data_IF_327649054182
#
_entry.id   IF_327649054182
#
_cell.length_a   1.000
_cell.length_b   1.000
_cell.length_c   1.000
_cell.angle_alpha   90.00
_cell.angle_beta   90.00
_cell.angle_gamma   90.00
#
_symmetry.space_group_name_H-M   'P 1'
#
loop_
_entity.id
_entity.type
_entity.pdbx_description
1 polymer ?
#
# COMPACT_ATOMS: atom_id res chain seq x y z
N UNK A 1 -0.14 -32.95 -19.18
CA UNK A 1 -0.25 -32.06 -18.09
C UNK A 1 -1.53 -31.65 -17.47
N UNK A 2 -2.89 -31.52 -17.89
CA UNK A 2 -3.98 -31.21 -16.38
C UNK A 2 -3.91 -32.37 -15.55
N UNK A 3 -3.82 -33.84 -15.67
CA UNK A 3 -4.04 -34.55 -14.54
C UNK A 3 -2.55 -34.29 -13.73
N UNK A 4 -1.44 -34.17 -14.19
CA UNK A 4 -0.66 -33.72 -13.34
C UNK A 4 -0.62 -32.41 -12.15
N UNK A 5 -1.43 -31.75 -13.01
CA UNK A 5 -1.93 -30.39 -12.01
C UNK A 5 -2.93 -31.03 -11.33
N UNK A 6 -3.92 -31.59 -11.65
CA UNK A 6 -5.00 -32.23 -10.68
C UNK A 6 -4.22 -32.81 -9.21
N UNK A 7 -3.26 -33.43 -9.58
CA UNK A 7 -3.02 -34.42 -8.63
C UNK A 7 -1.89 -33.49 -7.98
N UNK A 8 -0.94 -32.56 -8.42
CA UNK A 8 -0.02 -31.48 -7.59
C UNK A 8 -1.24 -30.85 -6.99
N UNK A 9 -2.29 -30.37 -7.70
CA UNK A 9 -3.14 -29.40 -6.61
C UNK A 9 -4.04 -30.18 -5.76
N UNK A 10 -4.32 -31.04 -5.87
CA UNK A 10 -4.68 -32.02 -4.23
C UNK A 10 -3.67 -32.00 -3.71
N UNK A 11 -2.64 -32.26 -4.00
CA UNK A 11 -1.48 -32.52 -3.04
C UNK A 11 -1.19 -31.02 -2.05
N UNK A 12 -1.53 -30.11 -2.51
CA UNK A 12 -0.99 -28.93 -2.06
C UNK A 12 -2.19 -28.47 -1.26
N UNK A 13 -3.47 -28.80 -1.18
CA UNK A 13 -4.49 -28.36 -0.69
C UNK A 13 -4.64 -29.25 0.29
N UNK A 14 -4.62 -30.79 0.94
CA UNK A 14 -4.40 -31.57 1.12
C UNK A 14 -3.45 -31.38 2.15
N UNK A 15 -2.03 -30.67 2.32
CA UNK A 15 -1.00 -30.41 2.82
C UNK A 15 -1.48 -29.47 4.41
N UNK A 16 -1.28 -30.57 5.18
CA UNK A 16 -1.27 -29.79 6.88
C UNK A 16 -0.50 -28.44 7.14
N UNK A 17 0.97 -28.24 6.74
CA UNK A 17 1.53 -27.23 6.35
C UNK A 17 0.67 -25.66 5.82
N UNK A 18 -0.12 -26.04 4.71
CA UNK A 18 -0.56 -25.26 3.46
C UNK A 18 -2.23 -24.89 4.22
N UNK A 19 -2.79 -25.87 4.96
CA UNK A 19 -3.84 -25.59 5.75
C UNK A 19 -3.78 -24.88 6.19
N UNK A 20 -2.87 -24.88 7.55
CA UNK A 20 -2.40 -24.51 8.72
C UNK A 20 -2.43 -22.46 8.09
N UNK A 21 -1.55 -22.35 6.68
CA UNK A 21 -1.84 -20.97 6.53
C UNK A 21 -3.17 -20.50 6.28
N UNK A 22 -3.93 -21.19 5.53
CA UNK A 22 -5.35 -20.90 5.13
C UNK A 22 -5.78 -20.77 5.85
N UNK A 23 -5.87 -21.19 7.42
CA UNK A 23 -6.87 -21.34 8.34
C UNK A 23 -6.20 -20.14 9.51
N UNK A 24 -5.04 -19.41 9.37
CA UNK A 24 -4.27 -18.35 10.38
C UNK A 24 -4.99 -17.49 9.28
N UNK A 25 -4.73 -17.48 7.98
CA UNK A 25 -4.83 -15.88 7.31
C UNK A 25 -6.05 -15.75 7.19
N UNK A 26 -7.10 -16.91 6.95
CA UNK A 26 -8.86 -16.17 7.56
C UNK A 26 -8.72 -16.06 8.50
N UNK A 27 -8.46 -16.79 9.72
CA UNK A 27 -8.82 -15.81 11.01
C UNK A 27 -8.03 -14.88 11.24
N UNK A 28 -6.77 -13.84 10.79
CA UNK A 28 -6.36 -13.03 11.00
C UNK A 28 -7.16 -12.11 10.25
N UNK A 29 -7.88 -12.28 9.26
CA UNK A 29 -8.15 -11.28 8.40
C UNK A 29 -9.56 -11.23 8.93
N UNK A 30 -10.38 -12.21 10.05
CA UNK A 30 -11.92 -11.23 10.12
C UNK A 30 -11.12 -11.01 11.82
N UNK A 31 -10.09 -11.10 12.19
CA UNK A 31 -9.77 -10.51 13.38
C UNK A 31 -9.48 -9.02 12.79
N UNK A 32 -8.55 -9.03 12.40
CA UNK A 32 -8.81 -7.41 11.39
C UNK A 32 -9.61 -6.90 11.28
N UNK A 33 -10.57 -7.44 10.49
CA UNK A 33 -11.84 -6.82 9.83
C UNK A 33 -13.08 -6.25 11.46
N UNK A 34 -13.08 -7.13 12.34
CA UNK A 34 -13.71 -6.66 13.87
C UNK A 34 -13.35 -6.44 14.92
N UNK A 35 -11.71 -6.12 14.83
CA UNK A 35 -11.03 -5.83 15.83
C UNK A 35 -9.83 -4.46 15.37
N UNK A 36 -9.69 -4.56 14.73
CA UNK A 36 -8.51 -3.57 14.00
C UNK A 36 -9.31 -2.48 13.56
N UNK A 37 -9.86 -2.90 11.84
CA UNK A 37 -10.44 -2.03 11.36
C UNK A 37 -11.43 -0.98 11.94
N UNK A 38 -12.32 -1.39 12.71
CA UNK A 38 -13.32 -0.01 13.39
C UNK A 38 -12.15 0.70 14.17
N UNK A 39 -11.16 0.09 14.95
CA UNK A 39 -10.57 1.56 15.80
C UNK A 39 -9.35 2.02 14.40
N UNK A 40 -8.94 2.02 13.82
CA UNK A 40 -8.11 2.77 13.02
C UNK A 40 -8.77 3.88 12.35
N UNK A 41 -7.73 5.12 12.54
CA UNK A 41 -8.68 6.31 12.37
C UNK A 41 -7.37 6.98 11.49
N UNK A 42 -7.98 7.45 9.90
CA UNK A 42 -6.31 8.14 9.32
C UNK A 42 -6.50 9.52 10.51
N UNK A 43 -5.28 10.32 9.92
CA UNK A 43 -5.01 11.12 10.79
C UNK A 43 -5.90 12.24 9.95
N UNK A 44 -6.11 12.22 8.74
CA UNK A 44 -7.02 13.06 7.38
C UNK A 44 -8.07 12.78 8.36
N UNK A 45 -9.13 12.63 9.32
CA UNK A 45 -10.65 12.32 9.80
C UNK A 45 -11.53 13.26 9.14
N UNK A 46 -12.57 13.21 8.65
CA UNK A 46 -14.08 14.29 8.89
C UNK A 46 -14.75 13.81 10.06
N UNK A 47 -14.33 14.67 11.06
CA UNK A 47 -14.64 15.19 12.75
C UNK A 47 -15.39 16.27 12.52
N UNK A 48 -16.72 16.55 11.94
CA UNK A 48 -17.88 17.23 12.50
C UNK A 48 -17.48 18.32 13.57
N UNK A 49 -17.51 17.48 15.11
CA UNK A 49 -17.41 18.19 16.28
C UNK A 49 -15.85 18.80 16.30
N UNK A 50 -14.85 18.50 15.67
CA UNK A 50 -13.41 18.42 15.67
C UNK A 50 -13.53 20.26 14.79
N UNK A 51 -14.15 20.42 13.82
CA UNK A 51 -14.19 21.59 12.63
C UNK A 51 -15.00 22.39 13.81
N UNK A 52 -15.98 22.49 14.35
CA UNK A 52 -16.97 23.18 15.29
C UNK A 52 -15.81 23.82 16.16
N UNK A 53 -15.56 23.00 17.03
CA UNK A 53 -14.71 23.65 18.20
C UNK A 53 -13.81 24.60 17.48
N UNK A 54 -12.90 24.17 16.76
CA UNK A 54 -11.88 25.33 16.12
C UNK A 54 -12.51 26.25 15.07
N UNK A 55 -13.59 26.48 14.69
CA UNK A 55 -14.52 27.48 14.21
C UNK A 55 -15.06 28.49 15.23
N UNK A 56 -15.40 27.87 16.63
CA UNK A 56 -15.58 28.24 17.62
C UNK A 56 -14.47 29.00 18.68
N UNK A 57 -13.87 28.38 18.50
CA UNK A 57 -12.23 29.32 19.15
C UNK A 57 -11.42 30.55 18.40
N UNK A 58 -11.86 30.59 16.90
CA UNK A 58 -11.54 31.50 16.26
C UNK A 58 -12.62 32.25 16.21
N UNK A 59 -13.58 32.40 16.39
CA UNK A 59 -14.74 32.80 16.45
C UNK A 59 -14.17 33.94 17.73
N UNK A 60 -14.52 33.15 18.50
CA UNK A 60 -14.25 34.23 19.66
C UNK A 60 -13.42 34.94 20.32
N UNK A 61 -11.71 34.38 19.69
CA UNK A 61 -10.46 35.42 19.85
C UNK A 61 -10.63 35.97 18.84
N UNK A 62 -11.30 36.01 17.50
CA UNK A 62 -11.74 37.70 17.29
C UNK A 62 -12.69 38.54 17.43
N UNK A 63 -13.67 37.87 18.17
CA UNK A 63 -14.85 38.56 18.58
C UNK A 63 -14.08 39.67 20.07
N UNK A 64 -13.48 39.24 20.40
CA UNK A 64 -12.59 39.47 21.88
C UNK A 64 -11.71 40.41 21.28
N UNK A 65 -11.64 40.56 20.31
CA UNK A 65 -9.96 40.65 19.88
C UNK A 65 -9.68 42.77 19.75
N UNK A 66 -9.54 43.53 19.96
CA UNK A 66 -9.32 45.15 20.53
C UNK A 66 -7.41 45.04 19.79
N UNK A 67 -7.90 45.18 18.45
CA UNK A 67 -6.44 45.32 17.62
C UNK A 67 -6.17 46.59 17.13
N UNK A 68 -4.88 47.42 18.05
CA UNK A 68 -4.43 48.82 18.02
C UNK A 68 -3.14 48.20 16.77
N UNK A 69 -2.45 49.36 16.48
CA UNK A 69 -1.34 49.40 15.56
C UNK A 69 -0.38 48.71 16.71
N UNK A 70 0.09 48.38 17.62
CA UNK A 70 0.41 48.17 18.42
C UNK A 70 0.51 46.78 19.03
N UNK A 71 -0.23 46.23 18.55
CA UNK A 71 -0.41 44.42 18.48
C UNK A 71 0.39 43.55 18.20
N UNK A 72 0.51 42.21 19.42
CA UNK A 72 1.70 41.63 18.62
C UNK A 72 1.70 40.63 17.43
N UNK A 73 2.88 40.97 16.63
CA UNK A 73 2.44 40.46 15.02
C UNK A 73 1.77 39.09 14.76
N UNK A 74 1.82 38.29 15.55
CA UNK A 74 1.05 36.89 15.79
C UNK A 74 -0.52 37.21 15.98
N UNK A 75 -1.04 37.79 16.96
CA UNK A 75 -2.20 38.50 16.70
C UNK A 75 -2.66 39.42 15.59
N UNK A 76 -2.16 40.44 14.81
CA UNK A 76 -2.21 40.74 13.58
C UNK A 76 -2.55 39.39 12.37
N UNK A 77 -1.29 38.95 12.20
CA UNK A 77 -1.73 37.41 11.39
C UNK A 77 -2.94 36.66 11.61
N UNK A 78 -3.25 36.62 13.27
CA UNK A 78 -4.85 35.48 13.04
C UNK A 78 -5.49 36.33 12.53
N UNK A 79 -5.73 37.66 13.20
CA UNK A 79 -7.08 38.77 12.70
C UNK A 79 -7.08 38.75 10.81
N UNK A 80 -6.20 38.88 10.06
CA UNK A 80 -5.86 38.53 8.66
C UNK A 80 -6.55 37.18 8.47
N UNK A 81 -6.15 35.87 8.99
CA UNK A 81 -5.85 34.68 8.40
C UNK A 81 -7.40 33.69 8.81
N UNK A 82 -7.56 34.46 10.20
CA UNK A 82 -9.09 33.47 11.08
C UNK A 82 -10.03 33.71 10.30
N UNK A 83 -10.89 34.68 10.02
CA UNK A 83 -11.66 34.94 8.97
C UNK A 83 -12.03 34.57 8.02
N UNK A 84 -10.78 33.76 7.18
CA UNK A 84 -11.17 32.77 6.13
C UNK A 84 -10.93 31.60 6.47
N UNK A 85 -10.74 31.07 7.52
CA UNK A 85 -10.69 29.60 7.92
C UNK A 85 -11.96 29.25 8.56
N UNK A 86 -12.05 30.72 9.48
CA UNK A 86 -13.79 30.11 9.58
C UNK A 86 -14.94 30.24 8.66
N UNK A 87 -14.86 30.71 7.42
CA UNK A 87 -15.55 31.17 6.30
C UNK A 87 -15.25 29.18 5.86
N UNK A 88 -14.51 29.13 5.19
CA UNK A 88 -14.01 27.96 5.09
C UNK A 88 -15.01 26.73 6.12
N UNK A 89 -14.45 26.95 7.31
CA UNK A 89 -15.16 25.82 8.15
C UNK A 89 -16.53 25.82 8.47
N UNK A 90 -16.95 26.72 8.36
CA UNK A 90 -18.65 27.01 8.48
C UNK A 90 -19.25 26.61 6.95
N UNK A 91 -19.34 26.76 6.02
CA UNK A 91 -19.08 26.22 4.77
C UNK A 91 -19.09 24.59 4.69
N UNK A 92 -18.00 24.11 5.19
CA UNK A 92 -17.86 22.67 5.40
C UNK A 92 -19.31 22.17 6.39
N UNK A 93 -19.45 22.51 7.27
CA UNK A 93 -19.96 22.42 8.82
C UNK A 93 -21.23 22.43 7.83
N UNK A 94 -21.86 23.37 7.28
CA UNK A 94 -23.45 23.59 6.56
C UNK A 94 -23.46 22.53 5.43
N UNK A 95 -22.39 22.02 4.57
CA UNK A 95 -22.54 20.79 3.70
C UNK A 95 -22.64 19.69 4.00
N UNK A 96 -21.99 19.24 5.47
CA UNK A 96 -22.19 18.01 6.41
C UNK A 96 -23.47 18.04 5.89
N UNK A 97 -23.99 19.21 7.02
CA UNK A 97 -25.62 19.38 7.53
C UNK A 97 -26.27 19.09 6.44
N UNK A 98 -26.14 19.74 5.34
CA UNK A 98 -27.39 19.38 4.25
C UNK A 98 -27.08 18.23 3.26
N UNK A 99 -26.26 17.64 3.83
CA UNK A 99 -25.42 16.20 2.79
C UNK A 99 -24.94 16.48 1.91
N UNK A 100 -24.55 17.52 1.39
CA UNK A 100 -24.20 17.83 0.01
C UNK A 100 -22.70 17.85 0.45
N UNK A 101 -22.25 16.49 0.31
CA UNK A 101 -20.95 15.55 0.04
C UNK A 101 -20.11 16.64 -1.08
N UNK A 102 -20.43 16.58 -2.16
CA UNK A 102 -19.98 17.65 -3.32
C UNK A 102 -19.20 19.03 -2.69
N UNK A 103 -20.29 19.61 -2.38
CA UNK A 103 -19.51 20.74 -2.03
C UNK A 103 -18.90 21.00 -0.91
N UNK A 104 -19.09 19.81 0.34
CA UNK A 104 -18.20 19.60 1.51
C UNK A 104 -16.80 19.03 0.49
N UNK A 105 -16.66 18.52 -0.61
CA UNK A 105 -15.55 17.83 -0.80
C UNK A 105 -14.73 19.42 -1.54
N UNK A 106 -15.35 19.88 -2.23
CA UNK A 106 -15.00 21.22 -3.04
C UNK A 106 -14.17 21.96 -1.76
N UNK A 107 -15.56 22.33 -0.69
CA UNK A 107 -14.75 23.86 0.61
C UNK A 107 -13.50 22.64 0.96
N UNK A 108 -13.69 21.81 1.42
CA UNK A 108 -12.40 20.99 2.29
C UNK A 108 -11.38 21.08 1.22
N UNK A 109 -11.25 21.16 -0.28
CA UNK A 109 -9.66 20.88 -0.84
C UNK A 109 -9.51 22.35 -0.40
N UNK A 110 -10.19 23.81 -0.69
CA UNK A 110 -9.72 25.02 -0.66
C UNK A 110 -9.77 25.23 0.86
N UNK A 111 -9.94 24.71 1.98
CA UNK A 111 -9.88 24.99 2.73
C UNK A 111 -7.97 23.84 3.26
N UNK A 112 -7.75 22.59 2.98
CA UNK A 112 -6.40 22.47 2.80
C UNK A 112 -5.49 22.69 1.91
N UNK A 113 -5.66 23.40 0.70
CA UNK A 113 -4.88 24.52 0.18
C UNK A 113 -4.80 25.46 0.59
N UNK A 114 -5.68 26.57 1.74
CA UNK A 114 -5.10 27.82 2.16
C UNK A 114 -4.52 27.26 3.50
N UNK A 115 -4.42 26.40 4.01
CA UNK A 115 -3.77 25.35 5.35
C UNK A 115 -2.67 25.12 5.49
N UNK A 116 -2.57 24.84 4.01
CA UNK A 116 -0.83 24.42 4.19
C UNK A 116 0.01 25.65 3.17
N UNK A 117 -0.72 26.85 2.45
CA UNK A 117 -0.37 27.64 2.14
C UNK A 117 0.73 28.35 3.18
N UNK A 118 -0.28 28.38 4.54
CA UNK A 118 0.34 28.94 5.83
C UNK A 118 0.94 28.31 6.63
N UNK A 119 0.86 27.03 6.44
CA UNK A 119 2.08 26.14 7.45
C UNK A 119 3.49 26.28 6.50
N UNK A 120 3.42 26.39 5.33
CA UNK A 120 4.46 26.58 4.91
C UNK A 120 5.29 27.30 4.97
N UNK A 121 4.89 28.98 4.94
CA UNK A 121 5.36 29.90 4.99
C UNK A 121 6.18 30.05 6.81
N UNK A 122 5.96 29.22 7.66
CA UNK A 122 6.75 29.10 8.89
C UNK A 122 7.31 30.37 9.63
N UNK A 123 6.29 31.08 9.67
CA UNK A 123 5.93 32.39 10.00
C UNK A 123 6.51 32.19 11.84
N UNK A 124 6.22 31.43 12.09
CA UNK A 124 6.41 31.48 13.82
C UNK A 124 6.33 29.43 14.28
N UNK A 125 7.08 28.99 14.77
CA UNK A 125 7.26 27.59 15.42
C UNK A 125 5.73 26.86 15.90
N UNK A 126 5.14 27.82 16.31
CA UNK A 126 3.81 27.46 16.81
C UNK A 126 2.96 27.63 15.47
N UNK A 127 3.08 28.01 14.14
CA UNK A 127 2.15 27.48 12.95
C UNK A 127 2.57 25.88 12.32
N UNK A 128 2.35 25.15 12.58
CA UNK A 128 2.60 23.47 12.08
C UNK A 128 1.43 22.73 11.99
N UNK A 129 1.60 21.66 11.17
CA UNK A 129 1.00 20.96 10.46
C UNK A 129 0.00 20.29 11.73
N UNK A 130 -0.92 18.88 11.67
CA UNK A 130 -1.46 18.80 13.09
C UNK A 130 -0.64 17.96 13.78
N UNK A 131 -0.86 17.98 15.36
CA UNK A 131 0.28 17.06 15.67
C UNK A 131 0.57 15.84 15.80
N UNK A 132 -0.39 15.04 15.19
CA UNK A 132 -0.45 13.90 14.66
C UNK A 132 0.75 13.38 13.93
N UNK A 133 1.36 14.05 12.61
CA UNK A 133 2.35 13.76 12.21
C UNK A 133 3.96 14.26 12.66
N UNK A 134 3.83 14.70 13.65
CA UNK A 134 4.90 14.89 14.99
C UNK A 134 4.80 13.80 16.09
N UNK A 135 4.07 12.97 15.74
CA UNK A 135 4.15 11.87 17.15
C UNK A 135 5.49 11.02 17.35
N UNK A 136 5.66 10.90 18.36
CA UNK A 136 6.89 9.67 18.35
C UNK A 136 8.02 10.55 18.33
N UNK A 137 8.30 11.90 18.06
CA UNK A 137 9.34 12.75 18.27
C UNK A 137 9.78 12.45 16.42
N UNK A 138 8.90 12.12 15.57
CA UNK A 138 9.18 12.30 14.14
C UNK A 138 9.68 13.48 14.20
N UNK A 139 11.14 13.62 13.29
CA UNK A 139 11.74 15.04 12.83
C UNK A 139 11.32 15.22 11.17
N UNK A 140 10.59 14.52 10.58
CA UNK A 140 10.51 14.70 9.64
C UNK A 140 8.27 15.01 9.30
N UNK A 141 8.00 15.48 10.59
CA UNK A 141 6.86 15.76 10.24
C UNK A 141 6.46 17.29 9.49
N UNK A 142 6.81 18.11 9.49
CA UNK A 142 6.51 18.97 8.62
C UNK A 142 6.08 18.33 6.98
N UNK A 143 7.42 17.84 6.57
CA UNK A 143 7.33 17.10 5.14
C UNK A 143 6.25 16.13 5.06
N UNK A 144 5.82 15.47 5.88
CA UNK A 144 4.74 14.17 6.27
C UNK A 144 3.32 15.25 6.23
N UNK A 145 3.46 16.09 7.05
CA UNK A 145 2.10 17.35 6.68
C UNK A 145 2.20 17.63 5.90
N UNK A 146 3.23 18.39 5.17
CA UNK A 146 2.79 19.15 3.66
C UNK A 146 2.29 17.66 2.70
N UNK A 147 3.20 16.85 2.60
CA UNK A 147 2.65 15.83 1.66
C UNK A 147 1.55 15.52 1.96
N UNK A 148 0.77 15.21 2.90
CA UNK A 148 -0.54 14.97 3.51
C UNK A 148 -1.65 15.97 2.83
N UNK A 149 -1.50 16.85 3.04
CA UNK A 149 -1.90 17.81 2.90
C UNK A 149 -2.14 17.91 1.10
N UNK A 150 -1.02 18.37 0.77
CA UNK A 150 -1.09 18.15 -1.16
C UNK A 150 -1.72 16.67 -1.56
N UNK A 151 -1.45 15.70 -0.81
CA UNK A 151 -2.48 14.51 -1.04
C UNK A 151 -3.85 14.43 -0.83
N UNK A 152 -4.55 15.10 0.47
CA UNK A 152 -5.51 15.45 0.52
C UNK A 152 -6.11 16.90 -1.06
N UNK A 153 -5.65 17.90 -0.87
CA UNK A 153 -5.85 18.54 -1.64
C UNK A 153 -6.54 17.92 -3.01
N UNK A 154 -5.29 17.18 -3.32
CA UNK A 154 -5.98 16.21 -4.85
C UNK A 154 -7.22 15.90 -4.53
N UNK A 155 -7.13 14.74 -3.82
CA UNK A 155 -8.18 13.75 -3.31
C UNK A 155 -9.43 14.13 -3.02
N UNK A 156 -9.41 15.59 -2.39
CA UNK A 156 -10.96 16.77 -2.46
C UNK A 156 -11.21 16.86 -3.26
N UNK A 157 -10.20 17.76 -4.24
CA UNK A 157 -10.04 18.08 -5.57
C UNK A 157 -10.75 17.31 -6.80
N UNK A 158 -10.83 15.98 -7.11
CA UNK A 158 -11.14 15.27 -7.41
C UNK A 158 -12.79 14.03 -7.09
N UNK A 159 -12.61 14.07 -6.11
CA UNK A 159 -14.01 13.87 -5.66
C UNK A 159 -14.74 14.50 -5.38
N UNK A 160 -14.66 16.30 -5.64
CA UNK A 160 -15.90 17.17 -5.93
C UNK A 160 -15.93 17.30 -7.22
N UNK A 161 -15.58 17.34 -8.00
CA UNK A 161 -15.98 16.53 -9.39
C UNK A 161 -16.10 15.22 -9.66
N UNK A 162 -16.35 14.04 -8.49
CA UNK A 162 -16.92 12.49 -9.16
C UNK A 162 -18.58 12.84 -9.47
N UNK A 163 -19.04 12.05 -10.42
CA UNK A 163 -20.28 11.66 -10.72
C UNK A 163 -20.45 10.28 -9.17
N UNK A 164 -19.88 9.77 -8.91
CA UNK A 164 -19.92 8.91 -7.94
C UNK A 164 -20.64 9.33 -6.33
N UNK A 165 -21.99 8.55 -5.79
CA UNK A 165 -22.29 8.71 -4.69
C UNK A 165 -21.26 9.08 -3.83
N UNK A 166 -20.73 10.21 -3.01
CA UNK A 166 -19.99 10.52 -1.96
C UNK A 166 -20.64 9.77 -0.52
N UNK A 167 -19.87 9.65 0.25
CA UNK A 167 -20.60 10.03 1.44
C UNK A 167 -19.11 9.75 2.54
N UNK A 168 -19.38 9.92 4.26
CA UNK A 168 -18.22 10.19 5.07
C UNK A 168 -17.36 8.90 5.02
N UNK A 169 -17.79 7.49 4.81
CA UNK A 169 -16.75 6.72 4.34
C UNK A 169 -15.95 6.82 3.29
N UNK A 170 -16.68 7.35 2.45
CA UNK A 170 -15.68 8.18 1.45
C UNK A 170 -14.28 8.75 1.50
N UNK A 171 -14.66 9.81 2.20
CA UNK A 171 -13.62 10.98 2.97
C UNK A 171 -12.54 10.31 3.57
N UNK A 172 -13.08 9.78 4.64
CA UNK A 172 -12.11 8.75 5.74
C UNK A 172 -11.40 7.43 5.29
N UNK A 173 -11.76 7.20 3.50
CA UNK A 173 -10.39 6.44 3.16
C UNK A 173 -11.15 4.28 3.52
N UNK A 174 -12.75 4.96 4.38
CA UNK A 174 -12.99 3.79 5.49
C UNK A 174 -13.91 2.09 4.42
N UNK A 175 -13.93 2.73 2.93
CA UNK A 175 -14.77 1.38 2.44
C UNK A 175 -14.00 0.03 2.47
N UNK A 176 -15.14 -0.55 1.41
CA UNK A 176 -13.66 -2.39 1.68
C UNK A 176 -12.63 -2.07 0.13
N UNK A 177 -13.22 -1.20 -0.75
CA UNK A 177 -12.02 -1.29 -1.62
C UNK A 177 -11.03 -0.49 -0.93
N UNK A 178 -11.45 0.84 -0.47
CA UNK A 178 -10.15 1.69 -0.08
C UNK A 178 -9.49 0.71 0.76
N UNK A 179 -10.06 0.28 1.77
CA UNK A 179 -9.39 -0.73 2.47
C UNK A 179 -8.38 -1.89 1.98
N UNK A 180 -8.56 -2.58 1.01
CA UNK A 180 -7.93 -3.43 0.69
C UNK A 180 -6.75 -2.37 -0.27
N UNK A 181 -6.92 -1.35 -0.98
CA UNK A 181 -6.09 -0.15 -1.19
C UNK A 181 -4.81 0.11 -0.47
N UNK A 182 -5.69 0.79 0.80
CA UNK A 182 -4.64 0.90 1.80
C UNK A 182 -3.86 -0.13 3.01
N UNK A 183 -4.30 -1.52 2.59
CA UNK A 183 -3.64 -2.70 3.25
C UNK A 183 -2.28 -2.98 1.49
N UNK A 184 -2.56 -2.77 0.83
CA UNK A 184 -1.63 -2.97 -0.43
C UNK A 184 -0.29 -2.21 -0.44
N UNK A 185 -0.57 -1.52 0.57
CA UNK A 185 0.48 -0.11 0.60
C UNK A 185 1.14 -0.40 1.44
N UNK A 186 0.93 -1.12 2.55
CA UNK A 186 1.57 -1.35 3.76
C UNK A 186 1.85 -3.15 3.70
N UNK A 187 0.80 -3.62 4.76
CA UNK A 187 1.09 -5.21 4.87
C UNK A 187 0.80 -6.13 4.15
N UNK A 188 -0.23 -6.24 3.24
CA UNK A 188 -0.98 -7.23 1.85
C UNK A 188 0.25 -7.76 1.17
N UNK A 189 1.21 -6.56 0.52
CA UNK A 189 2.21 -6.79 -0.40
C UNK A 189 3.27 -8.42 0.72
N UNK A 190 3.38 -8.05 1.45
CA UNK A 190 4.75 -8.10 2.39
C UNK A 190 3.69 -9.69 3.01
N UNK A 191 2.48 -9.62 3.53
CA UNK A 191 1.88 -11.07 3.58
C UNK A 191 1.76 -12.09 2.58
N UNK A 192 1.25 -11.83 1.37
CA UNK A 192 1.34 -12.49 0.33
C UNK A 192 2.33 -13.27 -0.04
N UNK A 193 3.63 -12.06 -0.34
CA UNK A 193 4.73 -13.11 -0.58
C UNK A 193 5.41 -13.43 0.61
N UNK A 194 5.36 -13.28 1.86
CA UNK A 194 5.71 -14.47 2.60
C UNK A 194 4.79 -15.54 2.70
N UNK A 195 3.60 -15.39 2.73
CA UNK A 195 2.97 -16.87 2.35
C UNK A 195 3.25 -17.67 0.79
N UNK A 196 3.89 -17.05 -0.28
CA UNK A 196 4.26 -17.54 -1.47
C UNK A 196 5.51 -18.23 -0.99
N UNK A 197 6.78 -17.61 -0.38
CA UNK A 197 7.77 -18.25 0.41
C UNK A 197 7.33 -19.23 1.16
N UNK A 198 6.34 -19.73 1.61
CA UNK A 198 6.06 -20.92 2.55
C UNK A 198 5.32 -21.81 1.44
N UNK A 199 4.86 -21.54 0.15
CA UNK A 199 4.41 -22.24 -0.55
C UNK A 199 5.54 -22.69 -1.28
N UNK A 200 6.12 -21.93 -2.01
CA UNK A 200 7.05 -22.69 -2.77
C UNK A 200 8.13 -23.60 -1.83
N UNK A 201 8.88 -22.94 -0.65
CA UNK A 201 9.49 -23.91 0.03
C UNK A 201 9.61 -25.41 -0.24
N UNK A 202 8.49 -25.77 -0.38
CA UNK A 202 8.03 -27.62 -0.15
C UNK A 202 7.81 -27.59 -1.41
N UNK A 203 7.88 -27.08 -2.99
CA UNK A 203 7.04 -27.65 -4.10
C UNK A 203 7.92 -28.58 -4.68
N UNK A 204 9.63 -28.49 -4.11
CA UNK A 204 10.64 -29.37 -5.12
C UNK A 204 10.89 -30.40 -4.20
N UNK A 205 11.14 -30.13 -2.47
CA UNK A 205 11.89 -30.93 -1.57
C UNK A 205 10.35 -32.15 -1.94
N UNK A 206 9.62 -32.16 -1.54
CA UNK A 206 8.70 -33.09 -1.71
C UNK A 206 8.63 -34.05 -3.17
N UNK A 207 9.14 -33.37 -4.25
CA UNK A 207 8.85 -34.33 -5.41
C UNK A 207 10.33 -35.28 -5.33
N UNK A 208 11.23 -34.73 -4.70
CA UNK A 208 12.50 -35.94 -4.33
C UNK A 208 12.15 -37.05 -3.51
N UNK A 209 11.28 -36.62 -2.34
CA UNK A 209 11.15 -37.67 -1.52
C UNK A 209 9.82 -38.44 -2.03
N UNK A 210 8.95 -38.43 -3.21
CA UNK A 210 8.30 -39.05 -4.00
C UNK A 210 8.33 -39.33 -5.54
N UNK A 211 10.01 -39.50 -6.09
CA UNK A 211 10.11 -39.40 -7.12
C UNK A 211 9.77 -40.61 -8.51
N UNK A 212 9.40 -41.53 -7.32
CA UNK A 212 8.35 -42.90 -8.20
C UNK A 212 7.34 -42.19 -8.95
N UNK A 213 6.59 -41.61 -8.14
CA UNK A 213 5.03 -40.74 -8.42
C UNK A 213 5.51 -39.11 -9.64
N UNK A 214 6.29 -38.64 -9.52
CA UNK A 214 6.99 -37.68 -10.32
C UNK A 214 7.27 -38.39 -11.90
N UNK A 215 8.03 -39.15 -11.89
CA UNK A 215 8.52 -40.19 -12.46
C UNK A 215 7.66 -40.90 -13.43
N UNK A 216 6.62 -41.29 -13.00
CA UNK A 216 5.83 -41.77 -13.65
C UNK A 216 4.54 -41.02 -14.57
N UNK A 217 4.91 -39.89 -14.38
CA UNK A 217 4.25 -38.54 -15.15
C UNK A 217 5.18 -38.30 -17.04
N UNK A 218 4.86 -38.62 -17.79
CA UNK A 218 5.32 -38.55 -19.45
C UNK A 218 5.21 -36.94 -19.66
N UNK A 219 5.55 -36.49 -18.62
CA UNK A 219 6.21 -34.53 -18.48
C UNK A 219 7.93 -34.46 -18.38
N UNK A 220 8.37 -33.06 -19.07
CA UNK A 220 9.64 -32.52 -19.45
C UNK A 220 9.54 -31.85 -18.06
N UNK A 221 10.59 -31.69 -17.65
CA UNK A 221 11.67 -30.83 -16.43
C UNK A 221 10.56 -29.40 -16.16
N UNK A 222 10.89 -29.14 -17.43
CA UNK A 222 10.44 -27.47 -17.31
C UNK A 222 8.43 -27.26 -17.55
N UNK A 223 8.02 -28.21 -18.33
CA UNK A 223 6.51 -28.63 -17.78
C UNK A 223 6.53 -28.74 -16.53
N UNK A 224 6.93 -29.69 -15.63
CA UNK A 224 6.97 -29.92 -14.21
C UNK A 224 6.61 -28.51 -13.76
N UNK A 225 7.91 -27.74 -13.49
CA UNK A 225 8.03 -26.71 -13.10
C UNK A 225 7.01 -25.74 -13.13
N UNK A 226 6.63 -25.55 -14.39
CA UNK A 226 5.26 -24.66 -14.69
C UNK A 226 4.04 -24.50 -14.04
N UNK A 227 3.87 -26.25 -13.75
CA UNK A 227 2.59 -26.70 -13.28
C UNK A 227 2.74 -25.94 -12.09
N UNK A 228 4.11 -26.66 -11.57
CA UNK A 228 4.24 -26.08 -10.11
C UNK A 228 3.93 -24.36 -9.82
N UNK A 229 4.13 -23.59 -10.33
CA UNK A 229 3.71 -22.67 -10.85
C UNK A 229 2.61 -22.03 -10.67
N UNK A 230 1.98 -22.66 -11.50
CA UNK A 230 0.71 -22.50 -11.95
C UNK A 230 -0.10 -22.81 -10.59
N UNK A 231 0.50 -24.20 -9.42
CA UNK A 231 -0.50 -24.43 -8.29
C UNK A 231 -0.30 -23.64 -7.30
N UNK A 232 1.29 -22.89 -7.27
CA UNK A 232 1.39 -21.46 -6.30
C UNK A 232 0.43 -20.68 -6.34
N UNK A 233 0.22 -20.27 -7.76
CA UNK A 233 -0.40 -19.27 -7.86
C UNK A 233 -1.91 -19.62 -7.71
N UNK A 234 -2.09 -20.85 -8.00
CA UNK A 234 -3.52 -20.92 -7.52
C UNK A 234 -3.76 -21.22 -5.81
N UNK A 235 -2.88 -21.26 -5.13
CA UNK A 235 -2.88 -21.25 -3.45
C UNK A 235 -3.25 -19.86 -3.42
N UNK A 236 -2.44 -18.82 -3.82
CA UNK A 236 -2.08 -17.38 -3.71
C UNK A 236 -3.93 -16.87 -4.31
N UNK A 237 -4.34 -17.07 -5.28
CA UNK A 237 -5.52 -17.19 -5.38
C UNK A 237 -6.57 -17.81 -4.47
N UNK A 238 -6.36 -18.50 -3.41
CA UNK A 238 -7.15 -19.07 -2.47
C UNK A 238 -6.69 -18.27 -1.42
N UNK A 239 -5.93 -17.62 -1.33
CA UNK A 239 -5.43 -17.09 0.00
C UNK A 239 -6.20 -15.46 -0.09
N UNK A 240 -6.35 -14.97 -1.42
CA UNK A 240 -7.01 -13.86 -1.60
C UNK A 240 -8.40 -13.95 -1.56
N UNK A 241 -9.28 -15.30 -1.56
CA UNK A 241 -10.34 -15.48 -1.68
C UNK A 241 -10.84 -16.08 -0.19
N UNK A 242 -9.74 -16.39 0.42
CA UNK A 242 -9.91 -16.23 2.39
C UNK A 242 -10.32 -15.19 2.89
N UNK A 243 -10.25 -13.64 2.45
CA UNK A 243 -10.13 -12.36 2.72
C UNK A 243 -11.95 -11.85 2.06
N UNK A 244 -12.49 -13.09 1.67
CA UNK A 244 -14.18 -12.77 1.11
C UNK A 244 -14.59 -12.36 2.38
N UNK A 245 -14.81 -12.78 3.43
CA UNK A 245 -15.76 -12.70 4.42
C UNK A 245 -15.27 -11.42 5.33
N UNK A 246 -14.14 -11.55 5.30
CA UNK A 246 -13.67 -9.59 5.77
C UNK A 246 -13.77 -8.58 5.22
N UNK A 247 -14.41 -8.72 4.10
CA UNK A 247 -14.15 -8.05 2.88
C UNK A 247 -15.81 -7.16 2.69
N UNK A 248 -16.49 -8.64 2.89
CA UNK A 248 -18.14 -8.53 3.58
C UNK A 248 -18.62 -7.68 3.95
N UNK A 249 -18.18 -8.04 5.63
CA UNK A 249 -17.89 -7.61 6.77
C UNK A 249 -17.60 -6.27 6.94
N UNK A 250 -16.55 -5.56 5.92
CA UNK A 250 -16.21 -3.99 6.04
C UNK A 250 -17.20 -3.52 5.18
N UNK A 251 -17.65 -3.91 3.91
CA UNK A 251 -18.85 -3.79 2.95
C UNK A 251 -20.22 -3.30 3.53
N UNK A 252 -20.75 -4.23 3.93
CA UNK A 252 -21.89 -4.11 5.10
C UNK A 252 -22.11 -2.99 6.10
N UNK A 253 -20.59 -2.42 6.48
CA UNK A 253 -20.60 -1.56 7.44
C UNK A 253 -20.43 -0.31 6.75
N UNK A 254 -19.26 -0.02 6.20
CA UNK A 254 -18.95 1.18 6.21
C UNK A 254 -19.57 1.30 4.34
N UNK A 255 -19.84 0.57 3.31
CA UNK A 255 -19.89 0.45 1.75
C UNK A 255 -18.63 -0.20 1.57
N UNK A 256 -19.30 -0.51 0.46
CA UNK A 256 -17.78 -1.27 -0.58
C UNK A 256 -17.34 -0.51 -1.47
N UNK A 257 -17.81 1.10 -1.30
CA UNK A 257 -16.96 1.72 -2.34
C UNK A 257 -17.25 1.51 -4.18
N UNK A 258 -16.21 2.27 -4.54
CA UNK A 258 -16.26 1.96 -6.29
C UNK A 258 -14.84 2.03 -6.65
N UNK A 259 -14.62 1.32 -8.19
CA UNK A 259 -13.58 1.11 -8.21
C UNK A 259 -13.20 2.14 -9.03
N UNK A 260 -14.34 3.06 -9.33
CA UNK A 260 -13.94 4.42 -10.32
C UNK A 260 -13.01 5.61 -9.45
N UNK A 261 -13.29 5.31 -7.70
CA UNK A 261 -12.43 6.18 -7.18
C UNK A 261 -11.75 6.56 -7.44
N UNK A 262 -11.30 8.05 -6.80
CA UNK A 262 -10.09 8.88 -7.36
C UNK A 262 -9.02 8.69 -6.31
N UNK A 263 -7.85 8.29 -6.68
CA UNK A 263 -6.34 8.12 -6.14
C UNK A 263 -5.81 8.52 -6.59
N UNK A 264 -4.99 9.75 -4.94
CA UNK A 264 -3.89 10.57 -5.57
C UNK A 264 -3.03 9.73 -5.78
N UNK A 265 -1.98 9.74 -6.76
CA UNK A 265 -0.28 9.14 -7.21
C UNK A 265 0.59 11.00 -6.86
N UNK A 266 1.51 10.41 -6.34
CA UNK A 266 2.58 11.28 -6.44
C UNK A 266 3.80 10.73 -7.15
N UNK A 267 4.00 11.73 -8.11
CA UNK A 267 5.55 12.27 -9.50
C UNK A 267 5.99 12.89 -8.51
N UNK A 268 7.37 12.37 -8.21
CA UNK A 268 8.31 12.78 -7.02
C UNK A 268 9.29 13.88 -8.60
N UNK A 269 9.81 15.09 -8.28
CA UNK A 269 10.88 15.84 -8.28
C UNK A 269 11.78 16.50 -8.00
N UNK A 270 12.59 17.40 -8.43
CA UNK A 270 14.08 17.16 -7.71
C UNK A 270 13.68 18.16 -6.82
N UNK A 271 14.54 17.72 -5.78
CA UNK A 271 14.27 18.21 -4.25
C UNK A 271 12.55 17.89 -3.43
N UNK A 272 12.03 16.73 -3.62
CA UNK A 272 11.00 16.42 -3.16
C UNK A 272 9.92 17.57 -3.57
N UNK A 273 10.01 17.80 -4.52
CA UNK A 273 8.62 18.85 -4.61
C UNK A 273 7.47 18.44 -5.93
N UNK A 274 7.28 17.14 -6.11
CA UNK A 274 6.15 16.98 -6.51
C UNK A 274 5.07 16.83 -6.89
N UNK A 275 4.72 16.44 -7.73
CA UNK A 275 3.35 16.99 -7.50
C UNK A 275 1.58 15.68 -7.80
N UNK A 276 0.93 15.93 -7.13
CA UNK A 276 0.09 14.90 -7.63
C UNK A 276 -0.86 14.69 -8.64
N UNK A 277 -1.01 13.78 -9.61
CA UNK A 277 -1.91 13.61 -10.47
C UNK A 277 -3.04 12.52 -9.78
N UNK A 278 -4.55 11.81 -10.72
CA UNK A 278 -5.07 11.23 -9.78
C UNK A 278 -5.18 9.81 -10.88
N UNK A 279 -5.21 8.70 -10.35
CA UNK A 279 -5.95 7.63 -11.10
C UNK A 279 -6.78 7.10 -10.62
N UNK A 280 -7.37 5.99 -10.91
CA UNK A 280 -8.84 4.92 -10.27
C UNK A 280 -8.58 4.04 -9.73
N UNK A 281 -9.25 4.31 -8.63
CA UNK A 281 -8.78 2.89 -7.50
C UNK A 281 -8.95 1.41 -8.57
N UNK A 282 -9.61 1.24 -9.61
CA UNK A 282 -9.44 -0.06 -10.47
C UNK A 282 -8.07 -0.10 -11.30
N UNK A 283 -7.62 0.91 -11.77
CA UNK A 283 -6.25 1.11 -12.40
C UNK A 283 -5.03 0.84 -11.54
N UNK A 284 -5.11 1.68 -10.29
CA UNK A 284 -4.21 1.02 -8.94
C UNK A 284 -4.17 -0.29 -8.99
N UNK A 285 -5.29 -1.11 -8.63
CA UNK A 285 -5.36 -2.42 -7.98
C UNK A 285 -4.64 -3.25 -9.75
N UNK A 286 -5.40 -3.38 -11.02
CA UNK A 286 -4.76 -3.41 -12.07
C UNK A 286 -3.28 -4.02 -11.89
N UNK A 287 -2.59 -2.65 -11.51
CA UNK A 287 -1.01 -2.27 -11.69
C UNK A 287 -0.42 -2.97 -10.62
N UNK A 288 -1.04 -3.34 -9.10
CA UNK A 288 -0.52 -3.76 -8.01
C UNK A 288 -0.76 -5.31 -7.88
N UNK A 289 -1.94 -5.74 -8.87
CA UNK A 289 -1.98 -6.99 -9.52
C UNK A 289 -0.86 -7.83 -10.23
N UNK A 290 -0.04 -6.80 -11.22
CA UNK A 290 0.86 -7.13 -12.24
C UNK A 290 2.12 -6.63 -11.21
N UNK A 291 2.12 -6.30 -10.68
CA UNK A 291 3.46 -6.16 -9.52
C UNK A 291 3.51 -7.63 -8.75
N UNK A 292 2.14 -7.62 -8.54
CA UNK A 292 1.86 -9.39 -7.58
C UNK A 292 2.44 -10.60 -8.18
N UNK A 293 2.16 -10.46 -9.36
CA UNK A 293 2.44 -11.58 -10.49
C UNK A 293 3.75 -11.83 -10.69
N UNK A 294 4.67 -10.60 -10.94
CA UNK A 294 5.92 -10.22 -11.62
C UNK A 294 6.84 -10.91 -10.28
N UNK A 295 6.13 -10.38 -9.30
CA UNK A 295 7.07 -11.00 -7.93
C UNK A 295 6.77 -12.47 -7.51
N UNK A 296 5.81 -12.81 -7.65
CA UNK A 296 5.16 -14.40 -7.81
C UNK A 296 6.17 -15.24 -8.33
N UNK A 297 6.30 -14.95 -9.82
CA UNK A 297 7.12 -15.47 -10.57
C UNK A 297 8.60 -15.74 -10.13
N UNK A 298 8.97 -14.41 -9.47
CA UNK A 298 10.61 -14.07 -9.25
C UNK A 298 11.17 -15.12 -7.67
N UNK A 299 9.99 -15.16 -7.14
CA UNK A 299 10.31 -15.48 -5.70
C UNK A 299 9.92 -16.89 -5.92
N UNK A 300 9.41 -17.81 -7.12
CA UNK A 300 9.07 -19.11 -7.55
C UNK A 300 10.17 -19.65 -7.84
N UNK A 301 10.91 -18.47 -8.84
CA UNK A 301 11.75 -18.95 -9.67
C UNK A 301 12.75 -19.45 -8.66
N UNK A 302 13.57 -18.29 -8.12
CA UNK A 302 14.37 -18.33 -6.88
C UNK A 302 14.32 -19.16 -6.29
N UNK A 303 13.48 -19.40 -5.81
CA UNK A 303 13.00 -20.47 -5.01
C UNK A 303 13.47 -21.78 -5.60
N UNK A 304 13.15 -22.34 -7.12
CA UNK A 304 13.62 -23.36 -7.70
C UNK A 304 15.18 -23.31 -7.96
N UNK A 305 15.48 -21.95 -8.08
CA UNK A 305 17.21 -21.95 -8.17
C UNK A 305 17.50 -22.48 -6.82
N UNK A 306 16.92 -21.75 -5.89
CA UNK A 306 17.70 -22.02 -4.08
C UNK A 306 17.41 -23.87 -3.79
N UNK A 307 16.08 -24.62 -4.20
CA UNK A 307 16.03 -26.20 -4.16
C UNK A 307 16.91 -27.04 -5.22
N UNK A 308 18.01 -26.49 -6.10
CA UNK A 308 18.80 -27.44 -6.91
C UNK A 308 19.90 -26.93 -5.95
N UNK A 309 20.39 -26.16 -5.50
CA UNK A 309 21.78 -26.14 -4.48
C UNK A 309 21.36 -26.56 -2.64
N UNK A 310 20.49 -26.11 -2.15
CA UNK A 310 20.36 -26.62 -1.00
C UNK A 310 19.58 -27.93 -0.46
N UNK A 311 18.79 -27.95 -1.13
CA UNK A 311 18.14 -29.11 -1.06
C UNK A 311 16.96 -29.30 -0.01
N UNK A 312 17.23 -28.24 0.83
CA UNK A 312 16.29 -28.39 2.09
C UNK A 312 15.49 -27.04 2.23
N UNK A 313 14.54 -27.83 2.94
CA UNK A 313 12.98 -26.57 2.60
C UNK A 313 13.21 -25.55 3.30
N UNK A 314 13.86 -25.53 4.59
CA UNK A 314 13.38 -24.84 6.05
C UNK A 314 14.57 -23.55 5.11
N UNK A 315 16.12 -23.62 5.12
CA UNK A 315 16.92 -22.62 4.40
C UNK A 315 16.72 -22.21 3.02
N UNK A 316 15.74 -22.97 2.48
CA UNK A 316 15.07 -22.25 1.05
C UNK A 316 13.86 -20.82 1.29
N UNK A 317 12.90 -21.59 2.63
CA UNK A 317 12.45 -20.51 3.30
C UNK A 317 12.69 -19.14 3.37
N UNK A 318 13.95 -19.49 4.69
CA UNK A 318 14.84 -18.60 5.11
C UNK A 318 15.23 -17.72 4.31
N UNK A 319 16.16 -18.18 3.35
CA UNK A 319 16.66 -17.34 2.07
C UNK A 319 15.17 -16.04 1.96
N UNK A 320 14.47 -17.19 1.09
CA UNK A 320 13.00 -15.92 0.81
C UNK A 320 12.36 -14.96 1.58
N UNK A 321 12.31 -15.27 3.13
CA UNK A 321 12.15 -14.42 3.74
C UNK A 321 13.26 -13.29 4.13
N UNK A 322 14.60 -13.57 4.57
CA UNK A 322 15.40 -12.29 4.21
C UNK A 322 15.49 -11.96 3.25
N UNK A 323 15.41 -11.98 1.72
CA UNK A 323 15.30 -10.92 1.20
C UNK A 323 13.73 -10.22 0.76
N UNK A 324 12.70 -10.40 1.49
CA UNK A 324 11.26 -9.89 1.46
C UNK A 324 11.83 -8.84 2.19
N UNK A 325 12.38 -9.25 3.52
CA UNK A 325 12.59 -8.30 4.67
C UNK A 325 13.99 -7.72 4.51
N UNK A 326 14.47 -8.07 3.59
CA UNK A 326 15.99 -7.52 3.68
C UNK A 326 15.96 -5.63 3.27
N UNK A 327 15.04 -4.98 2.53
CA UNK A 327 15.04 -3.85 2.38
C UNK A 327 14.96 -2.80 3.47
N UNK A 328 14.53 -3.53 5.02
CA UNK A 328 14.34 -2.82 6.20
C UNK A 328 16.23 -2.57 6.74
N UNK A 329 17.23 -3.59 6.83
CA UNK A 329 18.12 -2.99 7.07
C UNK A 329 19.23 -2.70 6.58
N UNK A 330 18.19 -1.48 5.11
CA UNK A 330 19.18 -0.42 4.30
C UNK A 330 18.45 0.71 3.93
N UNK A 331 16.93 0.65 4.55
CA UNK A 331 15.97 1.91 4.17
C UNK A 331 16.48 2.77 5.23
N UNK A 332 16.83 3.87 5.01
CA UNK A 332 16.77 5.11 5.38
C UNK A 332 16.29 6.30 5.07
N UNK A 333 15.12 6.85 5.87
CA UNK A 333 14.96 8.67 4.79
C UNK A 333 15.48 8.75 4.07
N UNK A 334 15.34 9.57 2.57
CA UNK A 334 16.89 10.24 2.13
C UNK A 334 17.56 9.42 1.39
N UNK A 335 17.91 8.28 1.79
CA UNK A 335 19.39 7.58 1.60
C UNK A 335 18.88 7.28 -0.50
N UNK A 336 17.91 7.25 -0.94
CA UNK A 336 18.52 7.28 -2.12
C UNK A 336 18.58 8.74 -2.84
N UNK A 337 19.08 9.57 -2.28
CA UNK A 337 20.02 10.79 -2.94
C UNK A 337 21.24 10.20 -2.67
N UNK A 338 21.60 9.35 -1.96
CA UNK A 338 23.41 8.84 -1.79
C UNK A 338 23.51 7.23 -2.67
N UNK A 339 22.73 6.59 -2.62
CA UNK A 339 22.59 5.24 -2.44
C UNK A 339 21.63 4.96 -3.86
N UNK A 340 22.09 4.29 -5.29
CA UNK A 340 21.49 3.38 -5.83
C UNK A 340 20.74 2.20 -5.56
N UNK A 341 19.95 2.14 -5.04
CA UNK A 341 19.25 0.77 -4.23
C UNK A 341 17.97 0.63 -5.12
N UNK A 342 18.22 1.34 -6.44
CA UNK A 342 16.82 1.16 -7.14
C UNK A 342 16.89 0.32 -8.21
N UNK A 343 17.62 -0.37 -8.42
CA UNK A 343 18.29 -1.39 -8.76
C UNK A 343 18.26 -2.74 -7.74
N UNK A 344 17.73 -3.36 -7.18
CA UNK A 344 17.53 -4.21 -6.08
C UNK A 344 15.81 -4.53 -6.25
N UNK A 345 15.46 -5.56 -6.23
CA UNK A 345 14.45 -6.24 -6.52
C UNK A 345 13.58 -5.76 -5.11
N UNK A 346 14.28 -5.83 -3.73
CA UNK A 346 13.93 -5.64 -2.71
C UNK A 346 13.81 -4.40 -1.69
N UNK A 347 14.21 -3.37 -3.02
CA UNK A 347 13.57 -1.80 -2.77
C UNK A 347 11.91 -2.05 -3.69
N UNK A 348 11.33 -2.64 -4.00
CA UNK A 348 9.85 -2.55 -4.37
C UNK A 348 8.90 -3.56 -3.61
N UNK A 349 9.63 -4.29 -2.68
CA UNK A 349 8.60 -4.87 -2.27
C UNK A 349 7.57 -4.31 -1.75
N UNK A 350 7.30 -3.36 -1.25
CA UNK A 350 6.37 -2.49 -0.82
C UNK A 350 5.73 -2.04 -1.86
N UNK A 351 5.37 -2.46 -2.93
CA UNK A 351 4.91 -2.03 -4.43
C UNK A 351 3.66 -1.14 -4.59
N UNK A 352 2.99 -1.10 -3.41
CA UNK A 352 1.77 -0.14 -3.08
C UNK A 352 2.58 1.02 -3.54
N UNK A 353 3.05 1.59 -2.09
CA UNK A 353 3.85 2.87 -1.96
C UNK A 353 4.72 3.16 -3.36
N UNK A 354 5.22 2.36 -3.73
CA UNK A 354 5.58 2.28 -5.22
C UNK A 354 5.05 3.34 -6.05
N UNK A 355 3.87 2.35 -6.53
CA UNK A 355 2.62 2.81 -7.37
C UNK A 355 2.25 4.27 -7.02
N UNK A 356 1.67 4.29 -5.67
CA UNK A 356 1.41 6.01 -5.38
C UNK A 356 2.32 6.85 -5.00
N UNK A 357 3.73 6.58 -5.50
CA UNK A 357 4.80 7.20 -5.44
C UNK A 357 5.73 8.01 -4.18
N UNK A 358 4.48 7.23 -2.71
CA UNK A 358 4.87 7.37 -1.58
C UNK A 358 6.53 6.66 -0.91
N UNK A 359 7.14 5.47 -1.90
CA UNK A 359 8.08 5.49 -1.62
C UNK A 359 9.15 6.01 -2.06
N UNK A 360 9.15 6.79 -3.26
CA UNK A 360 10.18 7.84 -3.94
C UNK A 360 10.08 9.17 -2.96
N UNK A 361 9.01 9.45 -2.61
CA UNK A 361 9.44 10.39 -1.88
C UNK A 361 10.35 10.32 -0.33
N UNK A 362 9.94 9.02 -0.13
CA UNK A 362 10.73 8.20 1.47
C UNK A 362 12.25 8.77 1.01
N UNK A 363 12.38 8.35 -0.33
CA UNK A 363 13.62 7.57 -0.67
C UNK A 363 14.68 9.76 -0.91
N UNK A 364 13.23 10.39 -1.34
CA UNK A 364 13.97 11.49 -2.18
C UNK A 364 14.90 11.75 -3.25
N UNK A 365 13.94 10.25 -4.03
CA UNK A 365 14.86 9.79 -5.58
C UNK A 365 13.63 10.03 -6.55
N UNK A 366 14.50 10.45 -7.77
CA UNK A 366 13.50 10.34 -8.85
C UNK A 366 13.42 8.78 -9.53
N UNK A 367 14.57 8.12 -8.86
CA UNK A 367 14.98 6.82 -9.58
C UNK A 367 13.54 5.61 -9.08
N UNK A 368 12.76 5.61 -7.98
CA UNK A 368 12.12 4.66 -7.64
C UNK A 368 10.81 4.73 -8.12
N UNK A 369 10.41 4.65 -9.58
CA UNK A 369 9.14 4.80 -9.82
C UNK A 369 8.69 3.75 -10.44
N UNK A 370 7.51 3.86 -10.80
CA UNK A 370 6.57 2.85 -11.59
C UNK A 370 7.73 1.49 -12.45
N UNK A 371 7.81 2.49 -13.41
CA UNK A 371 8.72 2.08 -14.58
C UNK A 371 10.32 1.31 -13.55
N UNK A 372 10.84 2.18 -12.85
CA UNK A 372 12.09 0.94 -12.84
C UNK A 372 11.45 0.00 -11.76
N UNK A 373 10.63 -0.41 -11.08
CA UNK A 373 10.10 -1.45 -10.57
C UNK A 373 9.78 -2.22 -11.38
N UNK A 374 9.08 -2.09 -12.27
CA UNK A 374 8.34 -3.21 -13.14
C UNK A 374 9.87 -3.58 -14.08
N UNK A 375 10.88 -2.77 -14.78
CA UNK A 375 12.20 -2.71 -15.44
C UNK A 375 12.51 -4.22 -14.39
N UNK A 376 13.23 -4.24 -13.06
CA UNK A 376 14.12 -4.74 -12.03
C UNK A 376 13.20 -6.13 -12.10
N UNK A 377 12.27 -5.85 -11.27
CA UNK A 377 11.59 -6.98 -11.33
C UNK A 377 10.95 -8.45 -12.88
N UNK A 378 11.22 -7.05 -13.88
CA UNK A 378 10.83 -8.27 -15.14
C UNK A 378 12.28 -8.81 -15.18
N UNK A 379 13.03 -8.16 -15.64
CA UNK A 379 14.69 -8.32 -15.68
C UNK A 379 15.06 -9.76 -14.52
N UNK A 380 14.68 -9.45 -13.24
CA UNK A 380 15.26 -10.61 -12.15
C UNK A 380 14.39 -11.76 -12.64
N UNK A 381 13.49 -11.36 -12.67
CA UNK A 381 12.06 -12.74 -12.85
C UNK A 381 12.97 -13.55 -13.99
N UNK A 382 13.40 -12.58 -15.54
CA UNK A 382 13.49 -13.34 -16.55
C UNK A 382 15.03 -14.00 -15.78
N UNK A 383 15.82 -13.57 -15.78
CA UNK A 383 17.28 -14.00 -15.47
C UNK A 383 16.97 -15.46 -14.31
N UNK A 384 16.18 -15.52 -13.26
CA UNK A 384 15.94 -16.53 -12.04
C UNK A 384 15.31 -17.46 -13.09
N UNK A 385 14.26 -17.14 -13.98
CA UNK A 385 13.76 -18.46 -15.32
C UNK A 385 15.19 -19.16 -16.14
N UNK A 386 15.92 -17.89 -16.18
CA UNK A 386 16.73 -18.23 -17.60
C UNK A 386 17.67 -19.47 -16.54
N UNK A 387 17.84 -19.01 -15.26
CA UNK A 387 18.70 -19.86 -14.65
C UNK A 387 18.61 -21.24 -14.39
N UNK A 388 17.27 -21.41 -13.82
CA UNK A 388 16.40 -22.48 -13.48
C UNK A 388 16.16 -23.56 -14.79
N UNK A 389 15.94 -22.80 -15.93
CA UNK A 389 15.99 -23.60 -17.29
C UNK A 389 17.08 -24.12 -17.57
N UNK A 390 18.45 -23.39 -17.59
CA UNK A 390 19.85 -23.60 -17.62
C UNK A 390 19.77 -25.27 -16.57
N UNK A 391 20.11 -24.98 -15.70
CA UNK A 391 19.86 -25.88 -14.55
C UNK A 391 18.84 -26.86 -15.00
N UNK A 392 18.11 -27.19 -15.04
CA UNK A 392 16.96 -28.00 -15.44
C UNK A 392 17.23 -28.69 -16.35
N UNK A 393 17.94 -28.83 -17.93
CA UNK A 393 18.80 -28.77 -18.66
C UNK A 393 19.84 -30.20 -18.50
N UNK A 394 20.95 -29.98 -17.32
CA UNK A 394 21.75 -30.38 -16.91
C UNK A 394 21.54 -31.68 -17.03
N UNK A 395 21.91 -33.30 -17.46
CA UNK A 395 22.11 -34.26 -17.38
C UNK A 395 22.56 -34.91 -16.12
N UNK A 396 21.88 -34.67 -14.81
CA UNK A 396 22.03 -35.31 -13.92
C UNK A 396 21.02 -35.53 -13.09
N UNK A 397 20.42 -36.89 -11.97
CA UNK A 397 19.53 -36.41 -11.15
C UNK A 397 18.87 -35.74 -10.48
N UNK A 398 18.42 -34.96 -10.60
CA UNK A 398 18.29 -33.44 -10.72
C UNK A 398 16.63 -32.95 -10.19
N UNK A 399 15.65 -34.39 -10.44
CA UNK A 399 14.44 -34.29 -10.05
C UNK A 399 14.54 -35.45 -9.41
#
# INVERSE_FOLDING_TARGET
>A
MKNYFKLELKFFFHDRKNQVIFIITFFASLFYAWHIFPQETPIEVVNPSAIQVRFQERQAFLDQLDVSENSHPLVKFAQQTYPKWNQLDKKRLDSLAAKNYQAYAETTAKWYAFSDQIYRQKLVDSLRYPDQYYAEQNPYGFYDGHFAFQREIAKYKALAKSKNPLTISIFNEKTAWQTIYRLSQSILPLLLLTVTAFFAGNSLVKDRERQSIVDGYPLGKIQRLFVKTLVIFTGIVGILLSFLPSFLLIGLQKGFGNLSLPIPIHTNDFLNNGHFHIMSLGNYLLIWSGFLILWLLFLISLNFCLSFFFKNEVLNVMILLLLIFSEQSYFRRGIGSYYHFDWLPTSYVRFGEIITGYRSFLYSSISYTLQSGLVTLLISSAIMILIVSIFSRRKGRLL
#
